data_IF_629833568838
#
_entry.id   IF_629833568838
#
_cell.length_a   1.000
_cell.length_b   1.000
_cell.length_c   1.000
_cell.angle_alpha   90.00
_cell.angle_beta   90.00
_cell.angle_gamma   90.00
#
_symmetry.space_group_name_H-M   'P 1'
#
loop_
_entity.id
_entity.type
_entity.pdbx_description
1 polymer ?
#
# COMPACT_ATOMS: atom_id res chain seq x y z
N UNK A 1 -1.39 -13.02 -2.72
CA UNK A 1 -1.24 -12.48 -0.99
C UNK A 1 -2.51 -13.38 -0.30
N UNK A 2 -2.20 -13.68 0.61
CA UNK A 2 -3.36 -14.36 1.42
C UNK A 2 -3.96 -13.19 2.08
N UNK A 3 -5.29 -13.12 2.80
CA UNK A 3 -6.38 -11.92 3.41
C UNK A 3 -5.99 -11.99 4.94
N UNK A 4 -5.76 -13.60 5.09
CA UNK A 4 -5.62 -13.76 6.65
C UNK A 4 -4.16 -13.10 6.96
N UNK A 5 -3.90 -12.65 6.39
CA UNK A 5 -2.28 -12.17 6.72
C UNK A 5 -2.11 -10.84 7.47
N UNK A 6 -3.14 -10.14 6.38
CA UNK A 6 -4.09 -9.12 7.02
C UNK A 6 -4.14 -9.16 8.44
N UNK A 7 -4.56 -9.96 9.63
CA UNK A 7 -4.69 -9.71 10.88
C UNK A 7 -3.99 -10.12 11.53
N UNK A 8 -2.58 -9.90 10.92
CA UNK A 8 -1.55 -9.42 11.91
C UNK A 8 -0.36 -8.66 11.66
N UNK A 9 -0.67 -8.54 10.31
CA UNK A 9 0.54 -7.07 9.59
C UNK A 9 0.30 -5.98 10.45
N UNK A 10 1.16 -4.97 11.22
CA UNK A 10 0.52 -3.92 11.67
C UNK A 10 2.20 -3.00 10.51
N UNK A 11 1.54 -1.62 10.53
CA UNK A 11 2.42 -0.42 10.02
C UNK A 11 4.15 -0.67 10.17
N UNK A 12 4.79 -1.16 9.60
CA UNK A 12 6.26 -1.09 9.87
C UNK A 12 7.05 0.37 10.42
N UNK A 13 6.18 1.47 10.68
CA UNK A 13 6.75 2.70 11.13
C UNK A 13 5.95 3.03 12.66
N UNK A 14 4.54 2.85 12.32
CA UNK A 14 3.98 3.42 13.68
C UNK A 14 3.31 2.06 14.16
N UNK A 15 3.48 1.02 13.80
CA UNK A 15 2.86 0.11 14.96
C UNK A 15 1.64 -0.51 14.49
N UNK A 16 0.73 0.71 13.78
CA UNK A 16 -0.53 0.77 14.39
C UNK A 16 -1.38 -0.57 13.46
N UNK A 17 -2.53 -0.94 13.74
CA UNK A 17 -3.57 -1.89 13.20
C UNK A 17 -4.45 -1.80 14.25
N UNK A 18 -5.98 -1.57 12.76
CA UNK A 18 -5.79 -2.40 11.64
C UNK A 18 -5.24 -1.76 10.82
N UNK A 19 -4.74 -2.46 9.39
CA UNK A 19 -4.41 -2.04 7.77
C UNK A 19 -5.49 -2.15 7.29
N UNK A 20 -5.41 -0.45 6.49
CA UNK A 20 -6.76 -0.67 5.08
C UNK A 20 -5.73 -1.65 4.02
N UNK A 21 -6.67 -2.14 3.69
CA UNK A 21 -6.51 -3.14 2.37
C UNK A 21 -7.25 -2.41 1.07
N UNK A 22 -6.74 -2.17 -0.55
CA UNK A 22 -7.64 -1.90 -1.56
C UNK A 22 -6.77 -2.72 -2.55
N UNK A 23 -7.97 -3.24 -3.07
CA UNK A 23 -7.64 -4.76 -3.73
C UNK A 23 -8.08 -3.83 -5.51
N UNK A 24 -6.34 -4.07 -6.20
CA UNK A 24 -6.91 -3.97 -7.24
C UNK A 24 -6.76 -5.23 -8.76
N UNK A 25 -6.22 -6.07 -7.83
CA UNK A 25 -6.17 -7.19 -9.12
C UNK A 25 -6.47 -8.57 -8.09
N UNK A 26 -7.41 -9.51 -8.17
CA UNK A 26 -6.88 -10.48 -7.54
C UNK A 26 -7.49 -11.91 -8.15
N UNK A 27 -7.08 -12.99 -8.06
CA UNK A 27 -7.45 -13.99 -8.58
C UNK A 27 -7.44 -15.21 -7.80
N UNK A 28 -6.55 -16.22 -7.31
CA UNK A 28 -6.99 -16.77 -5.91
C UNK A 28 -6.61 -16.14 -4.58
N UNK A 29 -5.97 -15.44 -4.95
CA UNK A 29 -4.83 -14.60 -4.14
C UNK A 29 -5.04 -12.78 -4.58
N UNK A 30 -4.61 -11.65 -3.65
CA UNK A 30 -4.46 -10.57 -4.20
C UNK A 30 -3.05 -10.35 -5.28
N UNK A 31 -3.11 -9.85 -5.96
CA UNK A 31 -2.04 -9.97 -6.95
C UNK A 31 -1.52 -8.55 -7.21
N UNK A 32 -2.47 -7.94 -6.73
CA UNK A 32 -2.01 -5.83 -7.01
C UNK A 32 -2.74 -5.19 -6.10
N UNK A 33 -2.26 -4.65 -5.27
CA UNK A 33 -3.15 -3.79 -4.53
C UNK A 33 -1.87 -3.00 -3.26
N UNK A 34 -3.24 -2.42 -2.35
CA UNK A 34 -2.20 -1.00 -1.66
C UNK A 34 -2.50 -1.23 -0.16
N UNK A 35 -1.90 -1.14 0.52
CA UNK A 35 -2.25 -1.15 1.62
C UNK A 35 -2.16 -0.22 2.49
N UNK A 36 -2.81 0.92 3.20
CA UNK A 36 -3.15 2.34 3.92
C UNK A 36 -2.81 2.37 5.18
N UNK A 37 -2.36 2.74 6.09
CA UNK A 37 -2.53 3.14 7.26
C UNK A 37 -2.86 4.18 7.61
N UNK A 38 -3.94 3.87 8.12
CA UNK A 38 -4.74 5.22 8.88
C UNK A 38 -4.42 5.61 9.92
N UNK A 39 -3.58 5.76 10.72
CA UNK A 39 -3.13 6.52 11.49
C UNK A 39 -1.03 7.21 10.99
N UNK A 40 -0.69 6.46 10.18
CA UNK A 40 0.54 7.72 9.73
C UNK A 40 0.32 8.26 8.26
N UNK A 41 -0.61 7.36 7.81
CA UNK A 41 -1.50 7.82 6.08
C UNK A 41 -0.37 7.40 4.97
N UNK A 42 0.98 6.13 5.63
CA UNK A 42 1.57 5.63 4.72
C UNK A 42 1.16 4.31 4.01
N UNK A 43 1.41 4.49 2.83
CA UNK A 43 0.97 3.55 1.84
C UNK A 43 1.94 2.86 1.63
N UNK A 44 1.24 1.36 1.59
CA UNK A 44 2.65 0.00 0.93
C UNK A 44 1.87 -0.58 -0.04
N UNK A 45 2.78 -0.63 -1.49
CA UNK A 45 2.21 -1.56 -2.70
C UNK A 45 2.34 -3.20 -2.38
N UNK A 46 1.17 -3.37 -2.81
CA UNK A 46 1.15 -5.07 -3.29
C UNK A 46 1.39 -4.96 -4.62
N UNK A 47 2.67 -5.72 -5.14
CA UNK A 47 2.94 -5.77 -6.41
C UNK A 47 3.65 -7.64 -6.82
N UNK A 48 2.83 -8.42 -7.14
CA UNK A 48 3.24 -9.61 -8.05
C UNK A 48 2.70 -10.50 -6.49
N UNK A 49 1.51 -10.65 -5.76
CA UNK A 49 1.40 -11.08 -4.49
C UNK A 49 2.24 -10.92 -3.48
N UNK A 50 3.02 -9.84 -3.65
CA UNK A 50 4.19 -9.29 -2.33
C UNK A 50 3.95 -7.94 -1.86
N UNK A 51 3.38 -7.79 -0.33
CA UNK A 51 3.44 -6.53 -0.11
C UNK A 51 4.79 -5.73 0.31
N UNK A 52 5.09 -4.26 -0.32
CA UNK A 52 6.09 -4.05 -0.26
C UNK A 52 6.38 -2.66 0.89
N UNK A 53 6.77 -3.03 1.85
CA UNK A 53 6.69 -2.46 3.58
C UNK A 53 7.65 -1.71 3.92
N UNK A 54 8.44 -1.51 2.79
CA UNK A 54 9.80 -0.84 2.92
C UNK A 54 10.02 0.19 3.74
N UNK A 55 10.42 0.71 4.84
CA UNK A 55 10.60 1.95 5.25
C UNK A 55 10.99 3.34 4.07
N UNK A 56 10.55 4.73 4.42
CA UNK A 56 10.55 5.73 3.72
C UNK A 56 11.74 6.00 2.96
N UNK A 57 13.07 5.56 3.55
CA UNK A 57 14.35 5.81 3.10
C UNK A 57 15.13 4.61 2.24
N UNK A 58 14.11 3.71 2.10
CA UNK A 58 14.19 2.66 1.46
C UNK A 58 13.21 2.34 -0.24
N UNK A 59 12.92 3.37 -0.56
CA UNK A 59 12.15 3.42 -1.44
C UNK A 59 12.21 4.78 -2.45
N UNK A 60 12.04 4.04 -3.82
CA UNK A 60 12.59 4.38 -4.85
C UNK A 60 11.08 5.47 -5.42
N UNK A 61 11.71 6.76 -5.00
CA UNK A 61 10.21 7.71 -5.68
C UNK A 61 9.57 7.70 -7.39
N UNK A 62 10.65 6.84 -7.89
CA UNK A 62 10.66 6.95 -9.38
C UNK A 62 9.35 5.48 -9.17
N UNK A 63 9.75 4.98 -8.97
CA UNK A 63 8.54 3.43 -8.76
C UNK A 63 7.18 3.46 -8.36
N UNK A 64 7.93 4.37 -7.55
CA UNK A 64 6.23 5.02 -6.25
C UNK A 64 5.34 5.44 -7.63
N UNK A 65 5.86 6.41 -8.06
CA UNK A 65 5.34 7.21 -8.63
C UNK A 65 4.46 6.65 -10.31
N UNK A 66 5.30 6.00 -10.78
CA UNK A 66 5.28 5.04 -11.68
C UNK A 66 3.76 3.82 -11.39
N UNK A 67 4.00 3.27 -9.86
CA UNK A 67 2.85 2.39 -9.48
C UNK A 67 1.58 3.38 -9.17
N UNK A 68 1.67 4.41 -8.53
CA UNK A 68 0.68 5.58 -8.37
C UNK A 68 -0.52 6.03 -9.69
N UNK A 69 0.60 5.98 -10.75
CA UNK A 69 0.25 6.37 -12.06
C UNK A 69 -0.33 5.08 -12.61
N UNK A 70 -0.08 3.93 -12.52
CA UNK A 70 -0.79 2.68 -13.12
C UNK A 70 -1.94 2.55 -12.56
N UNK A 71 -2.32 2.93 -10.59
CA UNK A 71 -3.39 2.23 -10.56
C UNK A 71 -4.55 3.80 -10.27
N UNK A 72 -3.75 4.94 -11.01
CA UNK A 72 -4.76 6.32 -10.58
C UNK A 72 -6.07 5.94 -10.42
N UNK A 73 -6.83 5.56 -11.40
CA UNK A 73 -8.41 5.42 -10.96
C UNK A 73 -8.78 4.86 -10.19
N UNK A 74 -8.14 3.70 -9.19
CA UNK A 74 -8.88 2.66 -8.17
C UNK A 74 -7.99 3.16 -7.00
N UNK A 75 -7.13 4.41 -6.76
CA UNK A 75 -6.41 4.93 -5.93
C UNK A 75 -7.36 5.60 -4.76
N UNK A 76 -7.30 5.19 -3.31
CA UNK A 76 -8.17 6.22 -2.13
C UNK A 76 -8.26 7.40 -2.21
N UNK A 77 -8.59 8.70 -2.06
CA UNK A 77 -8.24 9.80 -1.71
C UNK A 77 -7.37 10.45 -0.97
N UNK A 78 -7.32 9.55 0.21
CA UNK A 78 -6.26 9.49 0.99
C UNK A 78 -5.03 9.47 0.68
N UNK A 79 -4.51 8.62 -0.27
CA UNK A 79 -3.50 8.06 -1.01
C UNK A 79 -3.25 9.73 -1.68
N UNK A 80 -4.02 9.72 -2.58
CA UNK A 80 -3.47 10.58 -3.48
C UNK A 80 -3.49 12.79 -2.64
N UNK A 81 -4.08 12.67 -1.23
CA UNK A 81 -4.27 13.86 -0.67
C UNK A 81 -3.00 13.77 0.08
N UNK A 82 -2.88 13.16 1.08
CA UNK A 82 -2.25 12.69 1.97
C UNK A 82 -1.14 11.39 2.59
N UNK A 83 -0.99 10.83 1.16
CA UNK A 83 -0.32 9.61 1.25
C UNK A 83 1.10 9.79 1.46
N UNK A 84 1.71 9.24 2.30
CA UNK A 84 2.94 9.28 2.65
C UNK A 84 3.76 8.02 2.15
N UNK A 85 5.13 7.83 1.47
CA UNK A 85 6.01 9.28 1.64
C UNK A 85 5.61 10.11 0.03
N UNK A 86 4.93 9.13 -0.53
CA UNK A 86 5.10 10.29 -2.01
C UNK A 86 3.19 10.58 -2.23
N UNK A 87 3.01 11.53 -3.28
CA UNK A 87 1.22 11.35 -3.45
C UNK A 87 1.30 11.78 -4.85
N UNK A 88 0.53 11.51 -5.49
CA UNK A 88 0.55 11.86 -7.14
C UNK A 88 0.14 13.35 -7.30
#
# INVERSE_FOLDING_TARGET
MKKTLMEILACPICKHYPLQLYVFEEKKEIVEGLIVCSSCKRWYPIIDEIPHMLPDELRNKEEDLAFLRKWKDKLPEEVVKEGKPYTL
#
